data_IF_059631274422
#
_entry.id   IF_059631274422
#
_cell.length_a   1.000
_cell.length_b   1.000
_cell.length_c   1.000
_cell.angle_alpha   90.00
_cell.angle_beta   90.00
_cell.angle_gamma   90.00
#
_symmetry.space_group_name_H-M   'P 1'
#
loop_
_entity.id
_entity.type
_entity.pdbx_description
1 polymer ?
#
# COMPACT_ATOMS: atom_id res chain seq x y z
N UNK A 1 3.86 -13.83 19.38
CA UNK A 1 3.99 -14.75 17.81
C UNK A 1 3.88 -14.05 16.80
N UNK A 2 3.11 -12.90 16.84
CA UNK A 2 2.30 -12.61 15.53
C UNK A 2 2.87 -11.58 14.22
N UNK A 3 3.94 -10.95 14.74
CA UNK A 3 4.61 -9.97 14.32
C UNK A 3 5.61 -10.53 13.27
N UNK A 4 6.07 -11.62 13.95
CA UNK A 4 6.88 -12.77 13.04
C UNK A 4 6.76 -12.95 11.95
N UNK A 5 5.27 -13.99 11.84
CA UNK A 5 4.25 -13.78 10.26
C UNK A 5 4.37 -13.42 10.22
N UNK A 6 4.06 -11.70 10.11
CA UNK A 6 3.72 -10.82 9.67
C UNK A 6 4.58 -10.29 8.51
N UNK A 7 5.75 -10.24 9.73
CA UNK A 7 6.98 -9.32 8.64
C UNK A 7 8.03 -11.08 7.78
N UNK A 8 7.12 -11.85 7.91
CA UNK A 8 7.82 -13.24 6.88
C UNK A 8 7.10 -12.98 5.31
N UNK A 9 5.54 -12.78 5.84
CA UNK A 9 4.38 -12.23 4.57
C UNK A 9 4.48 -11.23 4.11
N UNK A 10 5.02 -10.27 4.38
CA UNK A 10 5.41 -8.50 4.47
C UNK A 10 7.53 -8.91 3.29
N UNK A 11 7.82 -9.61 3.96
CA UNK A 11 9.40 -10.30 2.88
C UNK A 11 9.42 -10.89 2.02
N UNK A 12 8.14 -12.38 1.65
CA UNK A 12 7.97 -13.08 1.15
C UNK A 12 7.65 -12.17 -0.37
N UNK A 13 7.14 -11.31 -0.49
CA UNK A 13 6.55 -10.66 -1.59
C UNK A 13 7.83 -9.91 -2.34
N UNK A 14 8.65 -9.30 -1.56
CA UNK A 14 9.93 -8.61 -2.55
C UNK A 14 10.87 -9.65 -2.74
N UNK A 15 11.02 -10.95 -1.89
CA UNK A 15 11.43 -11.99 -1.77
C UNK A 15 11.57 -13.01 -2.99
N UNK A 16 10.34 -13.21 -2.74
CA UNK A 16 10.15 -14.29 -4.36
C UNK A 16 9.48 -13.37 -5.80
N UNK A 17 9.03 -12.13 -5.65
CA UNK A 17 9.27 -11.40 -6.65
C UNK A 17 10.11 -10.20 -7.16
N UNK A 18 11.37 -10.12 -6.76
CA UNK A 18 12.09 -8.65 -6.28
C UNK A 18 11.99 -7.90 -7.59
N UNK A 19 11.71 -7.92 -8.75
CA UNK A 19 11.34 -7.54 -10.33
C UNK A 19 9.88 -6.16 -10.15
N UNK A 20 9.16 -7.29 -9.96
CA UNK A 20 7.58 -6.79 -9.86
C UNK A 20 7.63 -6.08 -8.81
N UNK A 21 8.04 -6.28 -7.62
CA UNK A 21 7.73 -5.39 -6.43
C UNK A 21 8.37 -4.04 -6.74
N UNK A 22 9.85 -3.92 -7.38
CA UNK A 22 10.74 -2.87 -7.65
C UNK A 22 9.39 -1.89 -8.75
N UNK A 23 9.69 -2.72 -9.75
CA UNK A 23 8.47 -2.45 -11.15
C UNK A 23 7.39 -1.41 -10.51
N UNK A 24 6.41 -1.94 -9.44
CA UNK A 24 5.25 -1.51 -8.67
C UNK A 24 5.77 -0.51 -7.73
N UNK A 25 6.98 -0.07 -7.04
CA UNK A 25 7.30 0.82 -6.33
C UNK A 25 7.59 2.01 -7.10
N UNK A 26 7.90 1.89 -8.53
CA UNK A 26 8.89 2.66 -9.11
C UNK A 26 8.00 3.65 -9.94
N UNK A 27 6.92 2.48 -9.99
CA UNK A 27 5.61 3.02 -10.74
C UNK A 27 5.21 4.15 -9.84
N UNK A 28 4.58 3.78 -8.57
CA UNK A 28 4.10 4.27 -7.64
C UNK A 28 4.89 5.82 -7.30
N UNK A 29 6.25 5.75 -7.34
CA UNK A 29 7.29 6.73 -7.36
C UNK A 29 7.73 8.14 -8.02
N UNK A 30 6.59 7.07 -9.76
CA UNK A 30 6.84 8.22 -10.95
C UNK A 30 5.27 9.05 -10.72
N UNK A 31 4.48 8.58 -9.56
CA UNK A 31 3.64 9.11 -9.51
C UNK A 31 3.48 10.74 -8.86
N UNK A 32 3.21 12.08 -9.81
CA UNK A 32 3.79 13.02 -8.73
C UNK A 32 3.03 13.52 -7.58
N UNK A 33 4.18 14.25 -6.71
CA UNK A 33 3.47 13.67 -5.20
C UNK A 33 1.80 14.73 -5.13
N UNK A 34 1.79 15.48 -6.00
CA UNK A 34 0.31 15.74 -6.62
C UNK A 34 -0.61 14.95 -6.52
N UNK A 35 -0.59 14.00 -7.21
CA UNK A 35 -1.22 13.05 -7.49
C UNK A 35 -1.64 11.77 -6.45
N UNK A 36 0.26 11.19 -5.93
CA UNK A 36 -0.34 10.93 -4.87
C UNK A 36 -0.84 11.16 -3.44
N UNK A 37 -0.47 12.59 -3.20
CA UNK A 37 -1.45 12.88 -2.35
C UNK A 37 -2.96 12.97 -2.51
N UNK A 38 -3.71 13.31 -3.69
CA UNK A 38 -4.83 13.26 -3.92
C UNK A 38 -5.14 11.30 -3.56
N UNK A 39 -4.61 10.66 -4.59
CA UNK A 39 -4.80 9.05 -3.83
C UNK A 39 -5.00 8.66 -2.20
N UNK A 40 -4.06 9.56 -1.28
CA UNK A 40 -3.92 9.32 -0.31
C UNK A 40 -5.00 9.86 0.15
N UNK A 41 -5.48 11.20 -0.02
CA UNK A 41 -6.65 12.12 0.23
C UNK A 41 -7.94 10.95 -0.30
N UNK A 42 -8.28 10.42 -1.39
CA UNK A 42 -9.43 9.50 -1.86
C UNK A 42 -9.53 8.32 -1.02
N UNK A 43 -8.31 7.68 -0.46
CA UNK A 43 -8.30 6.59 0.42
C UNK A 43 -8.52 6.80 1.87
N UNK A 44 -8.20 7.89 2.05
CA UNK A 44 -8.04 8.32 3.86
C UNK A 44 -10.11 8.78 4.02
N UNK A 45 -10.90 9.21 2.68
CA UNK A 45 -11.95 9.69 2.36
C UNK A 45 -12.87 8.43 2.76
N UNK A 46 -12.54 7.67 1.51
CA UNK A 46 -12.89 6.20 1.32
C UNK A 46 -13.22 5.24 2.40
N UNK A 47 -11.59 5.38 3.26
CA UNK A 47 -11.63 4.32 4.17
C UNK A 47 -12.53 5.11 5.85
N UNK A 48 -12.51 6.70 6.15
CA UNK A 48 -13.73 7.21 6.28
C UNK A 48 -14.84 7.24 6.43
N UNK A 49 -15.76 7.08 5.13
CA UNK A 49 -16.78 6.73 4.97
C UNK A 49 -17.32 5.07 4.67
N UNK A 50 -15.76 4.06 4.69
CA UNK A 50 -16.24 2.52 5.01
C UNK A 50 -16.95 2.75 6.50
N UNK A 51 -16.34 3.17 7.36
CA UNK A 51 -15.97 3.27 8.70
C UNK A 51 -17.76 3.63 8.65
N UNK A 52 -17.81 5.12 8.41
CA UNK A 52 -19.16 5.49 8.52
C UNK A 52 -20.37 4.48 8.28
N UNK A 53 -20.32 3.93 7.45
CA UNK A 53 -21.08 2.72 6.71
C UNK A 53 -21.36 1.89 7.52
N UNK A 54 -19.78 0.97 7.94
CA UNK A 54 -19.97 -0.30 8.73
C UNK A 54 -20.71 0.03 10.48
N UNK A 55 -20.70 1.43 10.27
CA UNK A 55 -20.74 2.02 11.78
C UNK A 55 -22.12 2.41 12.15
#
# INVERSE_FOLDING_TARGET
MSLGLMLVLEGMMPFLFPSTWRETLHKLAQFQDGQLRFLGLTLMLSGLLLIYWVK
#
